data_IF_596918781421
#
_entry.id   IF_596918781421
#
_cell.length_a   1.000
_cell.length_b   1.000
_cell.length_c   1.000
_cell.angle_alpha   90.00
_cell.angle_beta   90.00
_cell.angle_gamma   90.00
#
_symmetry.space_group_name_H-M   'P 1'
#
loop_
_entity.id
_entity.type
_entity.pdbx_description
1 polymer ?
#
# COMPACT_ATOMS: atom_id res chain seq x y z
N UNK A 1 -12.65 36.37 15.08
CA UNK A 1 -12.78 34.70 14.63
C UNK A 1 -13.11 34.26 13.61
N UNK A 2 -12.49 33.85 12.78
CA UNK A 2 -12.74 33.27 11.88
C UNK A 2 -13.05 31.43 11.66
N UNK A 3 -14.32 31.19 11.47
CA UNK A 3 -14.89 30.00 11.68
C UNK A 3 -14.21 29.27 10.05
N UNK A 4 -13.13 28.38 10.28
CA UNK A 4 -12.79 26.96 9.67
C UNK A 4 -13.82 26.30 8.94
N UNK A 5 -14.32 26.42 7.71
CA UNK A 5 -15.40 25.56 7.13
C UNK A 5 -14.37 24.10 7.02
N UNK A 6 -14.84 23.30 7.78
CA UNK A 6 -14.62 21.89 7.80
C UNK A 6 -15.18 21.90 6.81
N UNK A 7 -14.13 21.24 5.56
CA UNK A 7 -14.79 20.39 4.38
C UNK A 7 -14.36 19.14 4.82
N UNK A 8 -15.82 18.45 5.60
CA UNK A 8 -15.92 17.10 5.49
C UNK A 8 -17.10 16.40 4.25
N UNK A 9 -16.52 15.40 4.29
CA UNK A 9 -17.71 15.18 3.14
C UNK A 9 -17.59 15.05 1.16
N UNK A 10 -16.77 14.47 1.02
CA UNK A 10 -17.50 13.23 -0.61
C UNK A 10 -17.26 12.29 -0.70
N UNK A 11 -16.78 11.26 0.25
CA UNK A 11 -18.06 10.34 -0.09
C UNK A 11 -18.26 10.31 -1.70
N UNK A 12 -17.08 9.24 -1.80
CA UNK A 12 -16.82 8.37 -3.02
C UNK A 12 -17.17 6.97 -2.84
N UNK A 13 -17.87 6.66 -1.70
CA UNK A 13 -17.94 5.03 -1.72
C UNK A 13 -18.29 4.65 -2.82
N UNK A 14 -17.70 4.53 -3.26
CA UNK A 14 -17.30 3.06 -4.21
C UNK A 14 -17.19 1.77 -3.60
N UNK A 15 -17.83 1.39 -2.42
CA UNK A 15 -17.34 -0.32 -2.36
C UNK A 15 -18.17 -0.89 -2.93
N UNK A 16 -17.10 -0.80 -4.17
CA UNK A 16 -17.11 -1.86 -4.97
C UNK A 16 -15.87 -3.15 -3.53
N UNK A 17 -16.58 -3.99 -3.31
CA UNK A 17 -15.51 -5.36 -2.84
C UNK A 17 -14.94 -5.68 -3.63
N UNK A 18 -14.09 -5.29 -3.93
CA UNK A 18 -12.79 -5.59 -4.93
C UNK A 18 -12.22 -6.82 -3.71
N UNK A 19 -12.87 -8.23 -4.38
CA UNK A 19 -12.05 -8.97 -3.88
C UNK A 19 -10.65 -9.12 -4.31
N UNK A 20 -9.82 -8.83 -3.63
CA UNK A 20 -8.34 -8.40 -3.94
C UNK A 20 -7.72 -10.11 -4.27
N UNK A 21 -7.82 -10.59 -5.60
CA UNK A 21 -6.93 -11.22 -6.09
C UNK A 21 -5.29 -11.63 -6.35
N UNK A 22 -4.94 -12.76 -6.61
CA UNK A 22 -3.62 -12.81 -6.84
C UNK A 22 -3.17 -11.87 -7.81
N UNK A 23 -4.05 -11.95 -9.15
CA UNK A 23 -3.75 -10.89 -10.22
C UNK A 23 -3.87 -9.15 -9.72
N UNK A 24 -4.30 -8.57 -8.68
CA UNK A 24 -4.22 -7.16 -8.39
C UNK A 24 -2.67 -7.29 -7.62
N UNK A 25 -2.30 -8.27 -7.42
CA UNK A 25 -0.33 -7.93 -6.88
C UNK A 25 0.17 -7.48 -8.36
N UNK A 26 -0.36 -8.11 -9.54
CA UNK A 26 0.66 -7.51 -10.91
C UNK A 26 0.53 -6.17 -11.39
N UNK A 27 -0.91 -5.52 -11.01
CA UNK A 27 -1.12 -3.74 -11.72
C UNK A 27 -0.29 -2.79 -10.06
N UNK A 28 0.38 -3.11 -9.37
CA UNK A 28 1.47 -2.56 -8.56
C UNK A 28 2.53 -2.93 -9.18
N UNK A 29 3.05 -1.24 -10.39
CA UNK A 29 3.71 -1.64 -10.95
C UNK A 29 4.99 -0.98 -10.60
N UNK A 30 6.39 -1.16 -9.99
CA UNK A 30 7.28 -0.81 -9.32
C UNK A 30 8.19 0.01 -10.39
N UNK A 31 8.27 -0.05 -11.73
CA UNK A 31 9.06 0.70 -12.38
C UNK A 31 8.78 2.32 -11.81
N UNK A 32 10.39 2.98 -12.83
CA UNK A 32 9.84 4.54 -12.74
C UNK A 32 8.71 4.92 -13.58
N UNK A 33 7.94 5.90 -12.73
CA UNK A 33 7.08 6.42 -13.64
C UNK A 33 7.43 7.65 -14.26
N UNK A 34 6.68 8.45 -15.16
CA UNK A 34 7.49 9.57 -15.96
C UNK A 34 6.52 10.95 -15.20
N UNK A 35 5.58 10.42 -14.68
CA UNK A 35 5.13 11.94 -13.95
C UNK A 35 4.88 11.33 -12.51
N UNK A 36 4.58 12.76 -11.60
CA UNK A 36 4.19 12.83 -10.27
C UNK A 36 3.17 11.94 -9.51
N UNK A 37 1.96 12.05 -11.19
CA UNK A 37 0.43 11.69 -11.10
C UNK A 37 0.58 10.95 -10.88
N UNK A 38 1.07 9.85 -11.82
CA UNK A 38 1.52 8.28 -11.81
C UNK A 38 2.25 7.36 -11.04
N UNK A 39 3.20 8.09 -10.35
CA UNK A 39 3.68 7.66 -9.39
C UNK A 39 2.81 7.85 -8.03
N UNK A 40 1.95 8.42 -8.12
CA UNK A 40 1.00 8.53 -6.81
C UNK A 40 -0.09 7.85 -6.96
N UNK A 41 -0.51 8.02 -8.12
CA UNK A 41 -2.43 6.71 -8.13
C UNK A 41 -1.39 5.55 -8.34
N UNK A 42 -0.28 4.95 -8.27
CA UNK A 42 0.30 3.65 -8.36
C UNK A 42 0.02 3.28 -7.37
N UNK A 43 1.27 4.27 -6.30
CA UNK A 43 1.42 4.23 -4.88
C UNK A 43 -0.13 3.86 -3.66
N UNK A 44 -0.85 4.63 -4.36
CA UNK A 44 -2.16 4.84 -3.43
C UNK A 44 -2.96 3.19 -3.83
N UNK A 45 -2.72 2.96 -4.83
CA UNK A 45 -3.33 1.81 -5.29
C UNK A 45 -2.45 0.54 -4.58
N UNK A 46 -1.42 0.57 -4.45
CA UNK A 46 -0.73 -0.55 -3.37
C UNK A 46 -1.01 -0.23 -1.55
N UNK A 47 -1.34 0.93 -1.39
CA UNK A 47 -2.10 1.34 -0.17
C UNK A 47 -3.33 0.46 0.30
N UNK A 48 -4.05 0.62 -0.53
CA UNK A 48 -5.50 0.14 -0.79
C UNK A 48 -5.82 -0.72 -0.72
N UNK A 49 -4.66 -1.73 -1.63
CA UNK A 49 -4.72 -2.95 -1.54
C UNK A 49 -4.49 -3.86 -0.24
N UNK A 50 -3.49 -3.05 0.59
CA UNK A 50 -3.19 -3.42 2.06
C UNK A 50 -4.78 -3.24 3.13
N UNK A 51 -5.34 -1.94 2.97
CA UNK A 51 -6.59 -1.45 3.20
C UNK A 51 -7.60 -2.60 3.46
N UNK A 52 -7.86 -2.70 1.64
CA UNK A 52 -8.46 -4.23 1.66
C UNK A 52 -8.59 -5.65 1.90
N UNK A 53 -7.35 -6.04 2.09
CA UNK A 53 -6.58 -7.22 2.97
C UNK A 53 -7.22 -7.24 4.65
N UNK A 54 -7.10 -5.87 5.05
CA UNK A 54 -7.76 -6.07 6.15
C UNK A 54 -9.12 -5.63 6.93
N UNK A 55 -10.13 -5.32 5.83
CA UNK A 55 -11.46 -5.57 5.70
C UNK A 55 -11.46 -7.45 5.37
N UNK A 56 -11.12 -8.01 4.17
CA UNK A 56 -11.29 -8.93 4.36
C UNK A 56 -10.90 -9.87 5.01
N UNK A 57 -10.13 -9.69 6.05
CA UNK A 57 -9.55 -10.81 7.22
C UNK A 57 -10.68 -10.69 8.28
N UNK A 58 -10.85 -9.54 8.29
CA UNK A 58 -11.87 -9.33 9.02
C UNK A 58 -13.29 -9.85 9.20
N UNK A 59 -13.69 -10.08 7.70
CA UNK A 59 -15.57 -9.97 7.72
C UNK A 59 -15.36 -11.96 6.86
N UNK A 60 -14.00 -12.39 6.85
CA UNK A 60 -14.16 -13.91 7.04
C UNK A 60 -13.99 -14.20 6.00
N UNK A 61 -13.34 -13.86 4.63
CA UNK A 61 -13.18 -14.41 3.32
C UNK A 61 -12.46 -15.26 3.30
N UNK A 62 -13.06 -15.99 2.14
CA UNK A 62 -12.78 -17.55 1.60
C UNK A 62 -10.76 -17.93 1.90
N UNK A 63 -10.41 -17.28 1.33
CA UNK A 63 -8.77 -16.62 1.37
C UNK A 63 -8.15 -17.04 2.53
N UNK A 64 -7.33 -17.77 3.04
CA UNK A 64 -6.82 -18.01 4.33
C UNK A 64 -6.20 -16.99 4.52
N UNK A 65 -5.79 -16.97 6.31
CA UNK A 65 -4.83 -15.76 6.55
C UNK A 65 -3.68 -15.84 5.86
N UNK A 66 -3.17 -16.92 5.59
CA UNK A 66 -1.86 -17.27 5.34
C UNK A 66 -1.38 -16.16 3.56
N UNK A 67 -2.12 -16.89 3.39
CA UNK A 67 -2.50 -15.75 1.85
C UNK A 67 -2.83 -14.39 1.76
N UNK A 68 -3.42 -13.86 2.61
CA UNK A 68 -3.44 -12.85 2.77
C UNK A 68 -1.84 -12.09 3.80
N UNK A 69 -1.32 -12.85 4.52
CA UNK A 69 -0.12 -12.05 5.19
C UNK A 69 1.14 -12.29 3.94
N UNK A 70 0.79 -13.00 2.88
CA UNK A 70 1.97 -13.53 1.78
C UNK A 70 1.38 -12.15 1.17
N UNK A 71 0.47 -11.89 0.34
CA UNK A 71 0.25 -10.40 -0.32
C UNK A 71 0.76 -9.06 0.73
N UNK A 72 0.60 -9.15 1.87
CA UNK A 72 0.93 -8.21 2.70
C UNK A 72 2.46 -8.12 1.78
N UNK A 73 3.00 -9.13 2.37
CA UNK A 73 4.51 -8.87 1.88
C UNK A 73 4.96 -8.58 0.59
N UNK A 74 4.26 -8.86 0.02
CA UNK A 74 4.51 -8.93 -1.39
C UNK A 74 4.24 -7.59 -1.99
N UNK A 75 3.00 -6.59 -1.38
CA UNK A 75 2.50 -5.24 -1.67
C UNK A 75 3.90 -4.47 -0.64
N UNK A 76 4.27 -4.82 0.07
CA UNK A 76 5.19 -3.74 1.30
C UNK A 76 6.49 -4.15 0.27
N UNK A 77 6.71 -4.76 -0.11
CA UNK A 77 8.11 -4.73 -1.01
C UNK A 77 8.34 -4.37 -1.79
N UNK A 78 7.01 -4.15 -2.99
CA UNK A 78 6.87 -3.11 -4.54
C UNK A 78 6.84 -1.88 -3.76
N UNK A 79 5.84 -2.20 -2.87
CA UNK A 79 5.87 -0.34 -2.34
C UNK A 79 7.45 0.23 -1.97
N UNK A 80 8.20 -0.36 -1.52
CA UNK A 80 9.56 -0.17 -0.56
C UNK A 80 10.35 0.52 -2.40
N UNK A 81 10.03 -0.59 -3.03
CA UNK A 81 10.77 -0.59 -4.45
C UNK A 81 10.48 0.85 -4.87
N UNK A 82 8.97 0.61 -5.28
CA UNK A 82 8.06 2.01 -5.86
C UNK A 82 8.92 3.68 -5.42
N UNK A 83 8.47 3.06 -4.18
CA UNK A 83 9.60 4.56 -3.10
C UNK A 83 11.33 4.72 -4.15
N UNK A 84 11.79 3.46 -3.97
CA UNK A 84 13.22 3.67 -4.43
C UNK A 84 13.04 4.24 -5.75
N UNK A 85 12.56 3.52 -6.60
CA UNK A 85 12.85 3.81 -8.19
C UNK A 85 12.24 5.20 -8.53
N UNK A 86 11.38 5.76 -7.79
CA UNK A 86 10.62 7.12 -7.70
C UNK A 86 11.28 8.54 -7.46
N UNK A 87 12.58 8.31 -6.15
CA UNK A 87 12.89 9.04 -5.47
C UNK A 87 12.87 10.75 -6.32
N UNK A 88 12.98 10.43 -7.43
CA UNK A 88 13.34 11.79 -8.16
C UNK A 88 11.53 12.86 -8.02
N UNK A 89 10.90 12.57 -7.44
CA UNK A 89 9.53 12.52 -7.20
C UNK A 89 9.15 12.88 -5.71
N UNK A 90 10.26 13.13 -4.96
CA UNK A 90 10.41 12.91 -3.55
C UNK A 90 9.57 14.31 -2.45
N UNK A 91 10.35 15.22 -3.82
CA UNK A 91 10.06 16.31 -3.12
C UNK A 91 8.41 16.88 -3.70
N UNK A 92 7.72 16.51 -4.55
CA UNK A 92 6.07 16.88 -5.03
C UNK A 92 5.90 15.78 -3.85
N UNK A 93 6.08 14.79 -3.80
CA UNK A 93 5.49 13.67 -2.49
C UNK A 93 5.23 15.04 -1.20
N UNK A 94 6.43 15.33 -1.01
CA UNK A 94 7.06 15.66 0.75
C UNK A 94 5.87 16.56 0.70
N UNK A 95 5.16 17.12 -0.36
CA UNK A 95 4.72 18.97 -0.32
C UNK A 95 3.14 18.31 -0.06
N UNK A 96 2.86 16.77 -0.75
CA UNK A 96 1.36 16.20 -0.25
C UNK A 96 1.15 16.35 0.93
N UNK A 97 2.34 15.20 1.70
CA UNK A 97 2.51 14.58 2.71
C UNK A 97 2.77 15.49 4.05
N UNK A 98 3.04 16.77 3.95
CA UNK A 98 3.38 17.37 5.15
C UNK A 98 2.22 17.95 5.72
N UNK A 99 1.03 17.98 4.94
CA UNK A 99 -0.33 17.79 5.14
C UNK A 99 -0.70 16.59 6.24
N UNK A 100 0.05 15.70 6.50
CA UNK A 100 -0.23 14.31 7.39
C UNK A 100 0.75 14.50 8.20
N UNK A 101 1.59 15.51 8.44
CA UNK A 101 2.54 15.41 9.50
C UNK A 101 3.82 14.12 9.24
N UNK A 102 3.55 14.01 7.75
CA UNK A 102 5.03 12.92 7.41
C UNK A 102 5.68 13.48 6.43
N UNK A 103 6.81 12.33 5.99
CA UNK A 103 7.68 12.63 4.86
C UNK A 103 8.03 10.95 4.20
N UNK A 104 8.32 11.90 3.04
CA UNK A 104 9.29 10.58 2.02
C UNK A 104 9.81 9.24 3.12
N UNK A 105 11.04 9.81 3.24
CA UNK A 105 11.91 9.00 3.96
C UNK A 105 11.33 8.65 5.50
N UNK A 106 10.67 9.25 5.89
CA UNK A 106 9.41 8.27 7.28
C UNK A 106 9.22 7.39 6.99
N UNK A 107 8.62 7.36 5.00
CA UNK A 107 7.24 6.63 5.39
C UNK A 107 8.32 5.39 4.60
N UNK A 108 9.16 5.47 3.91
CA UNK A 108 10.33 4.19 3.16
C UNK A 108 10.51 4.10 4.24
N UNK A 109 11.27 4.13 5.65
CA UNK A 109 11.89 3.80 6.86
C UNK A 109 10.59 2.88 7.46
N UNK A 110 9.28 3.55 7.38
CA UNK A 110 8.54 2.60 8.38
C UNK A 110 8.01 1.31 7.57
N UNK A 111 7.87 1.31 5.94
CA UNK A 111 7.49 0.37 5.61
C UNK A 111 8.35 -0.66 5.85
N UNK A 112 10.20 -0.10 5.58
CA UNK A 112 11.21 -1.08 5.70
C UNK A 112 11.55 -1.97 7.09
N UNK A 113 11.09 -1.16 7.78
CA UNK A 113 10.86 -1.63 9.40
C UNK A 113 10.04 -2.68 9.06
N UNK A 114 8.75 -2.34 9.06
CA UNK A 114 7.78 -3.46 9.22
C UNK A 114 7.96 -4.78 8.27
N UNK A 115 8.75 -4.60 6.75
CA UNK A 115 9.27 -5.63 6.31
C UNK A 115 9.87 -6.37 7.15
N UNK A 116 10.92 -5.83 7.53
CA UNK A 116 12.12 -6.35 8.65
C UNK A 116 11.78 -7.41 9.68
N UNK A 117 10.37 -6.68 10.58
CA UNK A 117 9.69 -6.97 11.75
C UNK A 117 8.68 -8.26 11.27
N UNK A 118 8.60 -8.61 10.15
CA UNK A 118 7.41 -9.45 9.03
C UNK A 118 8.29 -10.66 8.62
N UNK A 119 9.62 -10.34 8.71
CA UNK A 119 11.07 -11.58 7.23
C UNK A 119 10.33 -12.82 7.50
N UNK A 120 10.22 -12.97 8.63
CA UNK A 120 10.52 -14.43 9.14
C UNK A 120 9.18 -15.56 8.76
N UNK A 121 8.03 -14.58 9.20
CA UNK A 121 6.53 -14.79 8.76
C UNK A 121 6.47 -14.77 6.96
N UNK A 122 7.02 -13.76 6.64
CA UNK A 122 6.90 -13.35 5.31
C UNK A 122 7.44 -14.83 4.22
N UNK A 123 9.10 -15.10 4.89
CA UNK A 123 9.42 -16.44 4.45
C UNK A 123 8.57 -17.80 4.46
N UNK A 124 8.04 -17.90 6.12
CA UNK A 124 7.07 -19.00 6.10
C UNK A 124 6.05 -18.99 5.08
N UNK A 125 5.01 -17.86 5.31
CA UNK A 125 4.24 -17.98 4.52
C UNK A 125 4.21 -18.01 2.66
N UNK A 126 5.66 -17.70 2.19
CA UNK A 126 5.84 -18.13 0.61
C UNK A 126 5.89 -18.95 0.29
N UNK A 127 6.70 -19.65 1.42
CA UNK A 127 6.64 -21.23 1.30
C UNK A 127 5.33 -22.39 0.88
N UNK A 128 4.25 -22.08 1.79
CA UNK A 128 2.87 -22.50 2.03
C UNK A 128 1.95 -22.20 0.63
N UNK A 129 2.36 -21.08 0.19
CA UNK A 129 1.56 -20.15 -0.71
C UNK A 129 2.07 -21.03 -2.01
N UNK A 130 3.55 -21.24 -2.06
CA UNK A 130 3.96 -21.86 -3.32
C UNK A 130 3.53 -23.54 -3.21
N UNK A 131 2.93 -23.71 -2.57
CA UNK A 131 2.30 -25.21 -2.41
C UNK A 131 0.60 -25.37 -3.28
N UNK A 132 0.12 -24.17 -3.17
CA UNK A 132 -1.37 -23.64 -3.73
C UNK A 132 -1.44 -24.18 -5.24
#
# INVERSE_FOLDING_TARGET
>A
MKIFKSILILAGIFSVFVQVNASDLDHVDISEQQTYQDFRENFQYGLDLILTERISLASGDAESSDTYLYWRCVINHKLIQMLKNNEKHKDEFNQELLKEQSSYDALLTKIQNFEQEQKASCEAVQVEYDKI
#
